data_IF_860227714472
#
_entry.id   IF_860227714472
#
_cell.length_a   1.000
_cell.length_b   1.000
_cell.length_c   1.000
_cell.angle_alpha   90.00
_cell.angle_beta   90.00
_cell.angle_gamma   90.00
#
_symmetry.space_group_name_H-M   'P 1'
#
loop_
_entity.id
_entity.type
_entity.pdbx_description
1 polymer ?
#
# COMPACT_ATOMS: atom_id res chain seq x y z
N UNK A 1 -16.29 -4.30 5.78
CA UNK A 1 -16.01 -5.04 6.27
C UNK A 1 -16.33 -6.20 7.14
N UNK A 2 -17.26 -6.09 7.74
CA UNK A 2 -17.77 -7.40 8.66
C UNK A 2 -19.10 -8.28 7.83
N UNK A 3 -19.25 -8.03 6.66
CA UNK A 3 -20.30 -8.45 5.89
C UNK A 3 -20.21 -9.71 5.14
N UNK A 4 -18.66 -9.99 5.64
CA UNK A 4 -18.21 -11.68 4.97
C UNK A 4 -17.72 -11.27 3.68
N UNK A 5 -18.25 -9.95 2.95
CA UNK A 5 -17.69 -9.53 1.52
C UNK A 5 -16.05 -9.27 1.57
N UNK A 6 -15.69 -8.95 0.27
CA UNK A 6 -14.22 -8.62 0.03
C UNK A 6 -14.52 -7.19 -0.71
N UNK A 7 -13.88 -6.57 0.76
CA UNK A 7 -13.39 -4.73 0.78
C UNK A 7 -12.41 -4.13 0.28
N UNK A 8 -12.37 -3.87 -1.06
CA UNK A 8 -10.72 -3.54 -2.22
C UNK A 8 -10.83 -2.01 -1.45
N UNK A 9 -9.30 -1.41 -1.06
CA UNK A 9 -8.65 -0.44 -0.40
C UNK A 9 -7.35 -0.83 -1.88
N UNK A 10 -7.08 0.96 -1.69
CA UNK A 10 -5.69 1.51 -2.38
C UNK A 10 -5.42 2.29 -1.18
N UNK A 11 -3.81 2.01 -0.81
CA UNK A 11 -3.08 2.95 -0.35
C UNK A 11 -1.93 3.80 -1.37
N UNK A 12 -2.10 4.86 -1.48
CA UNK A 12 -1.09 5.66 -2.49
C UNK A 12 0.09 6.04 -1.75
N UNK A 13 1.23 5.40 -1.87
CA UNK A 13 2.35 5.75 -1.46
C UNK A 13 2.96 7.01 -1.86
N UNK A 14 4.08 7.94 -0.75
CA UNK A 14 4.22 9.15 -1.37
C UNK A 14 5.07 9.27 -2.48
N UNK A 15 5.69 8.16 -3.43
CA UNK A 15 6.01 8.38 -4.52
C UNK A 15 4.70 7.90 -5.74
N UNK A 16 3.72 7.70 -5.33
CA UNK A 16 2.40 7.43 -6.04
C UNK A 16 2.28 6.11 -6.36
N UNK A 17 3.06 5.64 -5.30
CA UNK A 17 3.36 3.71 -6.28
C UNK A 17 1.60 2.85 -5.48
N UNK A 18 0.37 2.58 -6.14
CA UNK A 18 -1.09 2.21 -5.95
C UNK A 18 -0.81 0.78 -4.95
N UNK A 19 -0.75 0.84 -3.62
CA UNK A 19 -0.70 -0.75 -3.28
C UNK A 19 -2.07 -0.74 -2.88
N UNK A 20 -2.88 -2.30 -3.52
CA UNK A 20 -3.56 -2.55 -3.45
C UNK A 20 -3.87 -3.96 -2.35
N UNK A 21 -4.97 -3.54 -1.77
CA UNK A 21 -5.40 -4.78 -0.48
C UNK A 21 -6.77 -4.75 -0.14
N UNK A 22 -6.87 -6.04 0.29
CA UNK A 22 -8.56 -5.95 0.57
C UNK A 22 -8.26 -6.83 2.07
N UNK A 23 -9.59 -6.47 2.65
CA UNK A 23 -10.42 -6.91 4.02
C UNK A 23 -11.60 -7.91 3.85
N UNK A 24 -11.56 -9.25 3.89
CA UNK A 24 -12.79 -9.90 3.91
C UNK A 24 -12.85 -10.13 6.03
N UNK A 25 -14.80 -10.49 5.99
CA UNK A 25 -14.43 -11.02 7.18
C UNK A 25 -14.53 -12.76 7.11
N UNK A 26 -13.82 -13.57 7.42
CA UNK A 26 -13.79 -15.04 6.91
C UNK A 26 -14.77 -15.97 7.47
N UNK A 27 -15.68 -15.13 8.46
CA UNK A 27 -16.67 -16.41 8.77
C UNK A 27 -17.65 -15.41 9.31
N UNK A 28 -18.75 -16.05 9.18
CA UNK A 28 -20.37 -15.04 8.95
C UNK A 28 -20.62 -15.05 11.04
N UNK A 29 -20.47 -15.75 11.72
CA UNK A 29 -20.74 -16.32 13.25
C UNK A 29 -19.65 -15.24 14.25
N UNK A 30 -18.73 -14.70 13.40
CA UNK A 30 -18.07 -14.34 14.15
C UNK A 30 -16.53 -13.62 13.21
N UNK A 31 -16.23 -11.88 14.25
CA UNK A 31 -15.00 -11.50 13.45
C UNK A 31 -13.72 -11.88 13.28
N UNK A 32 -13.29 -12.36 12.16
CA UNK A 32 -11.86 -13.42 11.90
C UNK A 32 -11.66 -12.18 10.55
N UNK A 33 -10.98 -11.45 10.26
CA UNK A 33 -10.80 -10.73 9.34
C UNK A 33 -9.30 -11.41 8.79
N UNK A 34 -9.65 -11.66 7.02
CA UNK A 34 -8.30 -11.73 6.59
C UNK A 34 -7.98 -10.31 5.94
N UNK A 35 -6.75 -9.68 6.17
CA UNK A 35 -6.04 -8.57 6.08
C UNK A 35 -4.99 -8.78 5.32
N UNK A 36 -5.00 -8.84 3.73
CA UNK A 36 -4.29 -8.94 2.93
C UNK A 36 -3.82 -8.01 1.16
N UNK A 37 -2.67 -8.17 1.44
CA UNK A 37 -2.37 -7.74 -0.55
C UNK A 37 -3.26 -8.38 -1.64
N UNK A 38 -4.01 -7.46 -2.79
CA UNK A 38 -4.23 -7.83 -3.45
C UNK A 38 -3.72 -8.19 -5.06
N UNK A 39 -2.55 -9.00 -4.43
CA UNK A 39 -1.63 -10.07 -4.81
C UNK A 39 -1.50 -11.21 -4.34
N UNK A 40 -1.02 -12.02 -5.24
CA UNK A 40 -0.35 -13.35 -5.25
C UNK A 40 0.86 -13.41 -5.43
N UNK A 41 2.05 -14.21 -4.52
CA UNK A 41 3.08 -14.98 -4.87
C UNK A 41 3.19 -15.46 -6.37
N UNK A 42 2.29 -16.37 -6.65
CA UNK A 42 2.49 -17.05 -7.69
C UNK A 42 2.58 -16.28 -8.97
N UNK A 43 1.22 -15.29 -9.04
CA UNK A 43 0.63 -14.90 -10.05
C UNK A 43 0.76 -13.39 -10.03
N UNK A 44 1.64 -12.59 -9.41
CA UNK A 44 1.41 -11.30 -9.20
C UNK A 44 0.55 -10.22 -8.82
N UNK A 45 0.08 -9.23 -9.36
CA UNK A 45 -0.74 -8.11 -8.81
C UNK A 45 -1.96 -8.55 -9.76
N UNK A 46 -2.62 -9.68 -9.96
CA UNK A 46 -3.66 -10.06 -11.16
C UNK A 46 -4.97 -9.39 -9.88
N UNK A 47 -4.86 -9.83 -8.72
CA UNK A 47 -5.79 -9.60 -7.76
C UNK A 47 -6.85 -10.52 -7.80
N UNK A 48 -7.87 -10.15 -6.92
CA UNK A 48 -8.63 -11.28 -6.89
C UNK A 48 -10.49 -10.52 -6.78
N UNK A 49 -11.34 -11.82 -7.21
CA UNK A 49 -12.56 -11.30 -7.49
C UNK A 49 -13.43 -12.02 -6.01
N UNK A 50 -14.71 -11.45 -5.89
CA UNK A 50 -15.60 -12.58 -4.99
C UNK A 50 -16.50 -12.81 -6.36
N UNK A 51 -16.45 -13.68 -6.31
CA UNK A 51 -18.33 -14.20 -7.24
C UNK A 51 -18.93 -15.06 -5.95
N UNK A 52 -20.27 -14.50 -6.07
CA UNK A 52 -20.76 -15.37 -4.93
C UNK A 52 -20.32 -15.37 -3.57
N UNK A 53 -20.27 -16.63 -3.44
CA UNK A 53 -19.55 -16.85 -1.62
C UNK A 53 -18.70 -17.22 -2.55
N UNK A 54 -17.44 -17.24 -3.05
CA UNK A 54 -16.42 -18.14 -3.43
C UNK A 54 -15.27 -16.33 -3.77
N UNK A 55 -14.09 -16.45 -3.40
CA UNK A 55 -12.83 -15.68 -3.57
C UNK A 55 -11.76 -16.53 -4.63
N UNK A 56 -11.64 -15.65 -5.77
CA UNK A 56 -11.12 -15.97 -7.17
C UNK A 56 -10.04 -15.60 -7.16
N UNK A 57 -8.88 -16.15 -7.81
CA UNK A 57 -7.28 -15.49 -8.33
C UNK A 57 -7.85 -15.02 -9.51
N UNK A 58 -7.56 -14.07 -9.73
CA UNK A 58 -7.78 -13.98 -11.48
C UNK A 58 -7.27 -14.46 -12.69
N UNK A 59 -5.55 -14.43 -12.13
CA UNK A 59 -4.84 -15.10 -13.06
C UNK A 59 -4.81 -16.73 -13.22
N UNK A 60 -5.38 -17.86 -12.46
CA UNK A 60 -5.20 -18.86 -12.73
C UNK A 60 -6.84 -19.19 -12.53
N UNK A 61 -7.79 -18.70 -11.66
CA UNK A 61 -9.44 -19.16 -11.20
C UNK A 61 -9.07 -20.07 -10.39
N UNK A 62 -8.29 -20.10 -9.84
CA UNK A 62 -8.26 -21.17 -8.70
C UNK A 62 -9.41 -20.39 -7.48
N UNK A 63 -10.03 -21.35 -6.83
CA UNK A 63 -10.96 -20.85 -6.03
C UNK A 63 -9.97 -21.09 -4.22
N UNK A 64 -10.12 -19.46 -3.72
CA UNK A 64 -9.68 -19.38 -2.86
C UNK A 64 -10.91 -19.94 -1.80
N UNK A 65 -10.05 -21.12 -0.49
CA UNK A 65 -11.38 -21.18 0.70
C UNK A 65 -10.86 -20.15 1.75
N UNK A 66 -12.02 -19.43 1.68
CA UNK A 66 -12.23 -17.82 2.67
C UNK A 66 -11.42 -17.84 3.70
N UNK A 67 -11.50 -18.98 4.58
CA UNK A 67 -10.81 -19.78 5.70
C UNK A 67 -9.46 -19.40 5.97
N UNK A 68 -8.52 -19.77 4.99
CA UNK A 68 -6.87 -19.71 4.72
C UNK A 68 -6.52 -18.09 4.33
N UNK A 69 -7.83 -17.12 3.95
CA UNK A 69 -6.54 -16.18 3.82
C UNK A 69 -6.35 -15.21 5.24
N UNK A 70 -5.11 -14.99 4.75
CA UNK A 70 -4.72 -14.22 5.75
C UNK A 70 -3.93 -15.70 6.30
N UNK A 71 -2.94 -16.67 5.66
CA UNK A 71 -2.55 -17.86 5.57
C UNK A 71 -1.55 -17.68 4.49
N UNK A 72 0.10 -17.22 4.46
CA UNK A 72 1.03 -17.57 3.07
C UNK A 72 0.68 -18.92 2.43
N UNK A 73 0.94 -18.54 1.35
CA UNK A 73 1.07 -20.13 0.83
C UNK A 73 0.04 -20.35 -0.78
N UNK A 74 0.39 -21.18 -1.46
CA UNK A 74 -0.48 -21.36 -2.61
C UNK A 74 -0.80 -19.95 -3.67
N UNK A 75 -1.84 -20.13 -4.25
CA UNK A 75 -2.66 -19.23 -4.62
C UNK A 75 -3.26 -17.77 -3.51
N UNK A 76 -2.88 -18.08 -2.16
CA UNK A 76 -3.91 -17.31 -1.30
C UNK A 76 -3.05 -16.18 -1.50
N UNK A 77 -3.92 -15.23 -1.42
CA UNK A 77 -3.27 -13.62 -0.76
C UNK A 77 -2.52 -13.47 -0.14
N UNK A 78 -1.61 -12.32 -0.29
CA UNK A 78 -0.08 -12.54 0.63
C UNK A 78 -0.71 -11.68 1.71
N UNK A 79 -0.15 -12.05 2.86
CA UNK A 79 -0.96 -11.71 4.30
C UNK A 79 -0.06 -10.08 4.37
N UNK A 80 -0.95 -9.36 4.91
CA UNK A 80 -0.58 -8.17 5.46
C UNK A 80 -0.20 -8.36 7.17
N UNK A 81 0.62 -7.81 7.42
CA UNK A 81 1.57 -8.58 9.30
C UNK A 81 1.16 -6.72 10.05
N UNK A 82 1.33 -7.36 11.56
CA UNK A 82 1.51 -5.70 11.91
C UNK A 82 -0.06 -4.85 12.17
N UNK A 83 -1.19 -5.33 11.52
CA UNK A 83 -2.78 -4.84 11.62
C UNK A 83 -2.98 -4.78 12.96
N UNK A 84 -4.21 -4.37 13.26
CA UNK A 84 -5.26 -4.77 14.72
C UNK A 84 -6.70 -3.90 14.36
N UNK A 85 -7.41 -4.59 15.60
CA UNK A 85 -8.92 -3.82 15.30
C UNK A 85 -8.62 -3.94 16.72
N UNK A 86 -9.95 -3.10 17.37
CA UNK A 86 -11.13 -3.44 17.86
C UNK A 86 -12.60 -3.26 17.75
N UNK A 87 -13.29 -3.23 18.72
CA UNK A 87 -15.30 -2.89 18.24
C UNK A 87 -15.07 -1.91 17.46
N UNK A 88 -14.68 -0.96 16.83
CA UNK A 88 -15.02 0.37 16.22
C UNK A 88 -13.91 -0.05 14.85
N UNK A 89 -12.51 0.27 14.63
CA UNK A 89 -11.88 0.46 13.73
C UNK A 89 -10.69 -0.83 13.74
N UNK A 90 -10.10 -0.93 11.95
CA UNK A 90 -9.27 -1.86 11.93
C UNK A 90 -7.94 -1.19 11.52
N UNK A 91 -6.72 -1.13 12.10
CA UNK A 91 -5.74 0.15 11.75
C UNK A 91 -4.85 -0.88 11.39
N UNK A 92 -4.47 -0.44 9.77
CA UNK A 92 -3.06 -1.31 9.24
C UNK A 92 -1.84 0.11 9.68
N UNK A 93 -0.70 -0.54 10.02
CA UNK A 93 0.19 0.40 10.29
C UNK A 93 0.93 0.86 7.72
N UNK A 94 1.32 2.24 8.08
CA UNK A 94 1.68 2.28 6.68
C UNK A 94 2.91 1.76 6.15
N UNK A 95 4.08 1.81 7.22
CA UNK A 95 4.98 1.29 7.06
C UNK A 95 4.40 -0.73 6.81
N UNK A 96 3.52 -1.56 7.01
CA UNK A 96 3.20 -2.79 6.84
C UNK A 96 2.31 -2.51 5.06
N UNK A 97 1.83 -1.85 5.03
CA UNK A 97 1.37 -1.66 3.35
C UNK A 97 2.34 -1.20 2.75
N UNK A 98 3.20 -0.56 2.83
CA UNK A 98 5.11 -0.09 2.39
C UNK A 98 5.67 -1.44 2.15
N UNK A 99 5.71 -2.37 2.95
CA UNK A 99 6.45 -4.03 2.76
C UNK A 99 5.62 -4.61 1.06
N UNK A 100 4.28 -4.14 0.78
CA UNK A 100 3.47 -4.79 -0.52
C UNK A 100 4.25 -4.21 -1.55
N UNK A 101 5.27 -2.95 -1.59
CA UNK A 101 5.90 -2.69 -2.72
C UNK A 101 6.13 -3.42 -3.75
N UNK A 102 6.88 -4.59 -3.75
CA UNK A 102 7.38 -5.44 -4.46
C UNK A 102 6.57 -6.31 -5.80
N UNK A 103 5.39 -6.37 -4.75
CA UNK A 103 3.74 -6.99 -5.94
C UNK A 103 3.29 -5.92 -6.53
N UNK A 104 3.46 -4.44 -6.85
CA UNK A 104 2.42 -3.99 -7.32
C UNK A 104 3.60 -2.96 -8.56
N UNK A 105 3.21 -2.70 -9.20
CA UNK A 105 3.67 -2.05 -10.68
C UNK A 105 3.28 -0.52 -10.93
N UNK A 106 2.11 -0.65 -10.47
CA UNK A 106 0.84 0.81 -10.77
C UNK A 106 1.74 1.60 -10.31
N UNK A 107 1.92 3.09 -10.56
CA UNK A 107 2.48 4.35 -10.13
C UNK A 107 1.08 5.32 -10.71
N UNK A 108 0.12 5.58 -9.94
CA UNK A 108 -0.43 7.01 -9.66
C UNK A 108 0.19 8.37 -10.10
N UNK A 109 -0.08 9.11 -10.99
CA UNK A 109 0.21 10.75 -10.92
C UNK A 109 -0.01 11.43 -10.16
N UNK A 110 0.75 12.21 -9.40
CA UNK A 110 0.02 12.84 -8.13
C UNK A 110 0.52 14.11 -8.23
N UNK A 111 0.12 14.98 -7.74
CA UNK A 111 0.63 16.07 -7.15
C UNK A 111 1.63 16.33 -6.14
N UNK A 112 2.86 16.74 -6.10
CA UNK A 112 3.84 16.91 -5.06
C UNK A 112 4.08 18.62 -5.29
N UNK A 113 4.95 18.41 -3.78
CA UNK A 113 5.22 19.77 -3.81
C UNK A 113 7.08 20.07 -3.06
N UNK A 114 7.73 20.34 -4.17
CA UNK A 114 9.01 20.83 -4.11
C UNK A 114 9.65 21.26 -2.28
N UNK A 115 10.22 20.95 -1.45
CA UNK A 115 10.10 21.09 0.08
C UNK A 115 10.91 22.46 0.36
N UNK A 116 11.80 22.82 -1.12
CA UNK A 116 12.37 23.88 -1.11
C UNK A 116 12.41 25.01 -1.95
N UNK A 117 11.49 25.07 -2.19
CA UNK A 117 10.83 26.36 -2.62
C UNK A 117 9.42 26.59 -3.28
N UNK A 118 8.39 25.52 -2.95
CA UNK A 118 7.31 25.35 -3.09
C UNK A 118 7.27 25.13 -3.84
N UNK A 119 7.34 25.18 -5.01
CA UNK A 119 6.89 24.64 -6.32
C UNK A 119 5.74 22.95 -6.84
N UNK A 120 5.03 23.23 -7.27
CA UNK A 120 3.98 22.04 -7.37
C UNK A 120 4.79 21.22 -8.95
N UNK A 121 4.66 20.02 -8.84
CA UNK A 121 5.48 19.03 -9.79
C UNK A 121 4.46 18.08 -9.81
N UNK A 122 4.49 16.93 -10.76
CA UNK A 122 4.09 15.42 -10.30
C UNK A 122 5.36 14.85 -10.72
N UNK A 123 4.81 13.72 -9.15
CA UNK A 123 6.06 12.38 -8.79
C UNK A 123 6.29 12.49 -10.21
N UNK A 124 5.77 11.79 -11.35
CA UNK A 124 6.45 11.22 -12.65
C UNK A 124 7.01 12.10 -13.54
N UNK A 125 6.97 13.25 -13.40
CA UNK A 125 7.61 14.02 -14.28
C UNK A 125 8.33 15.00 -13.61
N UNK A 126 8.93 14.67 -11.95
CA UNK A 126 10.12 15.21 -11.54
C UNK A 126 11.67 14.11 -11.73
N UNK A 127 12.46 14.77 -12.54
CA UNK A 127 13.89 14.14 -12.67
C UNK A 127 14.16 13.92 -11.41
N UNK A 128 14.23 14.63 -10.49
CA UNK A 128 15.13 14.42 -9.18
C UNK A 128 14.05 13.78 -7.70
N UNK A 129 14.32 13.12 -7.19
CA UNK A 129 14.22 12.43 -5.89
C UNK A 129 14.85 12.14 -4.82
N UNK A 130 14.27 11.87 -3.31
CA UNK A 130 15.41 11.83 -2.77
C UNK A 130 14.16 10.88 -1.71
N UNK A 131 14.88 10.01 -0.72
CA UNK A 131 13.68 9.16 0.22
C UNK A 131 14.92 9.65 1.40
N UNK A 132 13.88 10.55 2.25
CA UNK A 132 14.38 10.83 3.74
C UNK A 132 13.06 10.86 4.95
N UNK A 133 13.40 10.31 6.36
CA UNK A 133 11.68 9.94 6.85
C UNK A 133 11.23 9.35 6.61
N UNK A 134 11.13 8.31 5.53
CA UNK A 134 10.41 7.22 5.19
C UNK A 134 9.56 7.55 3.83
N UNK A 135 9.84 9.18 3.61
CA UNK A 135 8.91 9.28 2.15
C UNK A 135 9.79 10.00 1.97
N UNK A 136 8.97 9.98 0.31
CA UNK A 136 9.98 10.02 -0.81
C UNK A 136 9.50 11.80 -1.14
N UNK A 137 10.82 12.94 -1.54
CA UNK A 137 10.61 14.22 -1.65
C UNK A 137 10.67 14.16 -3.03
N UNK A 138 10.15 15.33 -3.55
CA UNK A 138 10.79 15.68 -5.33
C UNK A 138 10.87 16.40 -5.54
N UNK A 139 11.58 17.08 -6.51
CA UNK A 139 12.48 18.78 -6.62
C UNK A 139 12.16 19.04 -8.34
N UNK A 140 12.26 20.46 -8.25
CA UNK A 140 12.02 20.99 -9.37
C UNK A 140 12.97 20.88 -9.99
N UNK A 141 14.17 21.17 -9.31
CA UNK A 141 15.33 21.24 -9.97
C UNK A 141 16.59 20.51 -9.13
N UNK A 142 17.76 20.25 -9.73
CA UNK A 142 18.80 19.64 -9.33
C UNK A 142 19.01 20.59 -8.31
N UNK A 143 19.44 21.72 -8.17
CA UNK A 143 20.30 22.52 -7.35
C UNK A 143 19.09 22.75 -6.13
N UNK A 144 17.74 22.35 -6.38
CA UNK A 144 16.61 22.25 -4.71
C UNK A 144 17.30 20.72 -4.05
N UNK A 145 17.09 19.61 -5.16
CA UNK A 145 17.21 18.36 -4.68
C UNK A 145 19.22 18.25 -3.95
N UNK A 146 19.83 18.78 -4.33
CA UNK A 146 21.30 19.25 -3.52
C UNK A 146 21.29 20.05 -2.49
N UNK A 147 20.82 20.94 -2.05
CA UNK A 147 20.43 21.94 -1.14
C UNK A 147 19.71 20.63 -0.19
N UNK A 148 18.79 20.14 -0.30
CA UNK A 148 17.92 19.04 0.31
C UNK A 148 18.76 18.31 0.44
N UNK A 149 19.37 17.45 -0.25
CA UNK A 149 20.62 15.68 0.46
C UNK A 149 21.35 16.58 1.19
N UNK A 150 21.83 17.96 1.42
CA UNK A 150 23.03 18.18 2.46
C UNK A 150 22.20 19.39 3.08
N UNK A 151 20.76 18.87 3.81
CA UNK A 151 20.38 19.86 4.97
C UNK A 151 18.98 19.17 4.84
N UNK A 152 18.63 18.10 4.76
CA UNK A 152 17.04 17.61 4.71
C UNK A 152 16.10 18.17 6.13
N UNK A 153 16.80 18.45 7.24
CA UNK A 153 16.45 18.65 8.19
C UNK A 153 15.88 20.44 8.22
N UNK A 154 16.63 21.18 7.62
CA UNK A 154 15.87 22.13 7.58
C UNK A 154 14.69 22.86 6.57
N UNK A 155 14.45 21.49 5.81
CA UNK A 155 13.28 22.08 4.90
C UNK A 155 12.46 20.89 5.29
N UNK A 156 12.21 19.95 6.03
CA UNK A 156 11.60 18.86 6.85
C UNK A 156 11.64 18.29 8.10
N UNK A 157 11.74 19.48 8.86
CA UNK A 157 11.86 19.10 10.37
C UNK A 157 11.48 18.05 11.21
N UNK A 158 10.01 17.24 10.72
CA UNK A 158 9.18 16.75 11.40
C UNK A 158 9.75 15.23 10.40
N UNK A 159 9.95 15.22 9.76
CA UNK A 159 10.10 14.21 8.81
C UNK A 159 10.29 12.58 9.60
N UNK A 160 11.42 13.11 10.59
CA UNK A 160 11.71 11.84 11.73
C UNK A 160 11.25 11.91 12.80
N UNK A 161 10.05 12.20 13.25
CA UNK A 161 9.87 12.39 14.35
C UNK A 161 8.50 11.16 14.29
N UNK A 162 7.83 10.38 13.04
CA UNK A 162 6.93 9.59 12.57
C UNK A 162 7.48 8.26 12.83
N UNK A 163 8.28 8.10 13.97
CA UNK A 163 7.91 6.38 13.97
C UNK A 163 7.25 5.94 15.27
#
# INVERSE_FOLDING_TARGET
VRDGKLHRFVWVADDGKAIRFFIINRYPDKLRFGVVFDACLLCGDQGYVMEGNQVICVACGVHIFIPSIGKPGGCNPVPIDGWRNDDKELTIPGAALAGGGNYFSTVLTINVTDPVDGSTLTNTRADYKYSYGGKTWFFSSEANYDRFRNAPEQFVPDAVKEE
#
